data_IF_171018186297
#
_entry.id   IF_171018186297
#
_cell.length_a   1.000
_cell.length_b   1.000
_cell.length_c   1.000
_cell.angle_alpha   90.00
_cell.angle_beta   90.00
_cell.angle_gamma   90.00
#
_symmetry.space_group_name_H-M   'P 1'
#
loop_
_entity.id
_entity.type
_entity.pdbx_description
1 polymer ?
#
# COMPACT_ATOMS: atom_id res chain seq x y z
N UNK A 1 6.03 -23.70 -6.83
CA UNK A 1 5.96 -24.14 -8.53
C UNK A 1 5.16 -23.38 -9.03
N UNK A 2 5.14 -23.31 -10.27
CA UNK A 2 3.92 -22.72 -11.18
C UNK A 2 2.71 -23.70 -11.55
N UNK A 3 2.27 -23.55 -11.37
CA UNK A 3 0.27 -24.72 -11.58
C UNK A 3 -0.19 -24.21 -12.96
N UNK A 4 -1.12 -24.62 -12.93
CA UNK A 4 -2.22 -24.14 -14.19
C UNK A 4 -3.55 -23.83 -12.55
N UNK A 5 -3.81 -22.75 -12.91
CA UNK A 5 -4.47 -22.24 -12.09
C UNK A 5 -6.20 -23.08 -12.39
N UNK A 6 -6.79 -23.49 -10.66
CA UNK A 6 -8.32 -23.80 -10.55
C UNK A 6 -8.91 -23.31 -9.51
N UNK A 7 -9.76 -23.50 -8.68
CA UNK A 7 -10.35 -22.97 -7.81
C UNK A 7 -9.97 -23.96 -6.39
N UNK A 8 -9.47 -25.29 -6.73
CA UNK A 8 -9.08 -26.31 -6.18
C UNK A 8 -7.68 -25.73 -5.62
N UNK A 9 -6.98 -24.94 -6.27
CA UNK A 9 -5.77 -24.69 -5.53
C UNK A 9 -6.09 -23.35 -4.22
N UNK A 10 -7.01 -22.18 -4.77
CA UNK A 10 -7.55 -21.40 -3.67
C UNK A 10 -8.03 -22.21 -2.10
N UNK A 11 -8.66 -23.26 -2.66
CA UNK A 11 -9.16 -24.38 -1.13
C UNK A 11 -7.79 -24.46 -0.85
N UNK A 12 -7.25 -25.39 -1.31
CA UNK A 12 -5.73 -26.02 -0.72
C UNK A 12 -5.17 -25.17 0.40
N UNK A 13 -4.61 -23.62 -0.47
CA UNK A 13 -4.50 -22.29 0.33
C UNK A 13 -5.05 -21.97 1.59
N UNK A 14 -6.55 -22.17 1.28
CA UNK A 14 -7.53 -21.66 2.64
C UNK A 14 -6.80 -22.71 3.28
N UNK A 15 -6.94 -24.06 3.05
CA UNK A 15 -6.99 -25.48 4.69
C UNK A 15 -5.63 -24.93 4.56
N UNK A 16 -4.32 -25.14 3.95
CA UNK A 16 -3.15 -25.11 4.89
C UNK A 16 -3.10 -23.68 5.71
N UNK A 17 -3.69 -22.30 5.07
CA UNK A 17 -3.82 -21.18 6.01
C UNK A 17 -4.25 -21.76 7.63
N UNK A 18 -5.43 -22.24 7.74
CA UNK A 18 -5.85 -23.04 8.66
C UNK A 18 -5.40 -23.83 9.47
N UNK A 19 -4.51 -25.04 8.95
CA UNK A 19 -4.01 -25.57 9.47
C UNK A 19 -2.52 -25.38 10.46
N UNK A 20 -2.02 -23.91 9.55
CA UNK A 20 -0.94 -23.49 10.34
C UNK A 20 -1.17 -22.58 11.28
N UNK A 21 -1.87 -22.07 12.29
CA UNK A 21 -2.16 -21.10 12.65
C UNK A 21 -1.40 -19.73 13.06
N UNK A 22 -1.19 -19.34 12.17
CA UNK A 22 -0.66 -18.28 11.64
C UNK A 22 0.45 -17.47 13.14
N UNK A 23 -0.20 -16.88 13.86
CA UNK A 23 -0.53 -15.80 15.03
C UNK A 23 0.05 -16.75 16.01
N UNK A 24 0.50 -18.10 15.80
CA UNK A 24 1.60 -18.40 16.43
C UNK A 24 2.98 -18.18 16.37
N UNK A 25 3.48 -17.65 15.37
CA UNK A 25 4.34 -17.45 14.60
C UNK A 25 4.67 -16.04 15.21
N UNK A 26 5.71 -15.59 16.14
CA UNK A 26 5.82 -14.39 16.15
C UNK A 26 6.46 -13.39 15.48
N UNK A 27 7.07 -13.55 14.10
CA UNK A 27 7.18 -12.98 12.88
C UNK A 27 6.14 -12.61 12.31
N UNK A 28 5.06 -13.49 12.02
CA UNK A 28 3.94 -13.22 11.00
C UNK A 28 2.83 -11.98 12.54
N UNK A 29 2.93 -12.40 13.23
CA UNK A 29 2.51 -11.86 14.71
C UNK A 29 2.82 -10.50 14.47
N UNK A 30 4.13 -9.83 14.35
CA UNK A 30 4.09 -8.74 14.76
C UNK A 30 4.43 -8.30 12.90
N UNK A 31 4.68 -8.71 11.96
CA UNK A 31 4.36 -8.06 11.10
C UNK A 31 3.12 -7.86 11.11
N UNK A 32 1.84 -7.96 10.96
CA UNK A 32 0.70 -8.22 10.76
C UNK A 32 0.34 -7.01 11.74
N UNK A 33 0.77 -6.89 12.89
CA UNK A 33 0.76 -5.68 13.45
C UNK A 33 1.77 -4.49 13.12
N UNK A 34 2.46 -5.01 12.31
CA UNK A 34 3.32 -3.47 12.01
C UNK A 34 2.25 -2.77 10.52
N UNK A 35 1.92 -3.96 9.57
CA UNK A 35 1.19 -3.45 8.48
C UNK A 35 -0.22 -2.42 9.05
N UNK A 36 -1.05 -3.07 10.65
CA UNK A 36 -1.87 -2.60 10.74
C UNK A 36 -1.41 -1.13 11.77
N UNK A 37 -0.16 -1.38 11.96
CA UNK A 37 0.25 0.38 12.35
C UNK A 37 0.37 1.30 11.27
N UNK A 38 1.07 0.89 10.90
CA UNK A 38 1.57 1.49 9.07
C UNK A 38 0.08 2.01 8.49
N UNK A 39 -0.96 0.99 8.13
CA UNK A 39 -2.31 1.83 7.46
C UNK A 39 -2.81 2.59 8.50
N UNK A 40 -3.03 2.42 10.03
CA UNK A 40 -3.62 3.60 10.71
C UNK A 40 -2.63 4.83 11.15
N UNK A 41 -1.23 4.98 11.02
CA UNK A 41 -0.52 6.02 10.72
C UNK A 41 -0.96 6.63 9.41
N UNK A 42 -0.96 6.17 8.44
CA UNK A 42 -1.49 6.66 7.09
C UNK A 42 -2.70 7.31 7.46
N UNK A 43 -3.40 6.48 7.42
CA UNK A 43 -4.86 7.07 8.08
C UNK A 43 -5.14 8.48 8.83
N UNK A 44 -4.75 8.34 9.66
CA UNK A 44 -4.10 9.56 10.46
C UNK A 44 -3.89 10.85 9.81
N UNK A 45 -2.68 10.78 9.50
CA UNK A 45 -1.53 11.78 8.68
C UNK A 45 -2.84 12.49 7.49
N UNK A 46 -3.67 11.54 7.14
CA UNK A 46 -4.63 11.83 5.67
C UNK A 46 -5.68 12.86 6.41
N UNK A 47 -6.13 12.68 7.49
CA UNK A 47 -7.25 13.75 7.87
C UNK A 47 -6.74 15.24 8.13
N UNK A 48 -5.18 15.29 8.16
CA UNK A 48 -5.18 16.72 8.09
C UNK A 48 -5.21 17.36 6.91
N UNK A 49 -5.69 16.57 5.70
CA UNK A 49 -5.98 17.03 4.66
C UNK A 49 -7.66 17.73 4.33
N UNK A 50 -8.01 18.65 4.10
CA UNK A 50 -9.11 19.42 3.86
C UNK A 50 -9.85 18.47 2.90
N UNK A 51 -9.80 17.88 1.76
CA UNK A 51 -10.02 17.05 0.91
C UNK A 51 -10.69 15.48 1.88
N UNK A 52 -10.07 14.87 2.65
CA UNK A 52 -10.67 13.99 3.39
C UNK A 52 -11.48 13.82 4.09
N UNK A 53 -11.35 15.15 4.73
CA UNK A 53 -12.45 15.80 5.58
C UNK A 53 -13.55 16.37 4.77
N UNK A 54 -14.17 16.83 4.11
CA UNK A 54 -14.62 17.51 3.37
C UNK A 54 -15.71 15.72 2.61
N UNK A 55 -14.61 14.85 1.87
CA UNK A 55 -15.04 13.50 1.97
C UNK A 55 -15.87 12.86 2.74
N UNK A 56 -14.95 13.18 4.10
CA UNK A 56 -15.59 12.18 4.89
C UNK A 56 -17.30 12.86 5.88
N UNK A 57 -17.55 14.79 5.63
CA UNK A 57 -18.46 14.60 5.53
C UNK A 57 -19.84 14.30 4.60
N UNK A 58 -19.29 14.37 3.40
CA UNK A 58 -20.41 13.76 2.33
C UNK A 58 -20.67 12.49 2.46
N UNK A 59 -19.86 11.71 2.61
CA UNK A 59 -19.81 10.08 3.38
C UNK A 59 -20.74 10.27 4.43
N UNK A 60 -21.09 11.14 5.45
CA UNK A 60 -21.80 10.83 6.67
C UNK A 60 -22.88 11.38 6.39
N UNK A 61 -23.22 12.58 5.28
CA UNK A 61 -24.15 12.89 5.11
C UNK A 61 -25.40 12.07 4.24
N UNK A 62 -25.03 11.01 3.50
CA UNK A 62 -25.71 10.17 2.19
C UNK A 62 -25.61 9.11 2.79
N UNK A 63 -24.99 8.62 3.90
CA UNK A 63 -25.08 7.35 4.27
C UNK A 63 -24.35 6.86 5.73
N UNK A 64 -25.16 7.55 6.69
CA UNK A 64 -25.70 7.32 8.43
C UNK A 64 -25.71 5.47 8.33
N UNK A 65 -24.84 5.29 9.82
CA UNK A 65 -24.48 3.97 10.24
C UNK A 65 -24.32 4.57 11.66
N UNK A 66 -23.37 3.30 12.07
CA UNK A 66 -22.76 3.37 13.76
C UNK A 66 -21.75 3.74 13.68
N UNK A 67 -20.85 3.62 12.56
CA UNK A 67 -18.91 3.50 12.20
C UNK A 67 -18.56 4.37 12.14
N UNK A 68 -17.50 5.42 13.00
CA UNK A 68 -16.79 6.01 12.83
C UNK A 68 -15.46 5.90 12.72
N UNK A 69 -14.40 6.66 12.35
CA UNK A 69 -12.56 6.67 11.74
C UNK A 69 -12.34 7.78 12.97
N UNK A 70 -11.48 7.30 13.69
CA UNK A 70 -11.23 8.27 15.35
C UNK A 70 -12.90 8.07 16.10
N UNK A 71 -12.32 9.68 16.15
CA UNK A 71 -13.91 10.35 16.97
C UNK A 71 -14.74 11.34 15.75
N UNK A 72 -14.38 11.04 14.12
CA UNK A 72 -15.33 11.74 13.21
C UNK A 72 -16.99 11.49 13.17
N UNK A 73 -17.62 11.90 12.57
CA UNK A 73 -19.15 11.25 11.74
C UNK A 73 -19.50 10.01 11.63
N UNK A 74 -20.22 9.96 12.05
CA UNK A 74 -21.11 8.25 12.09
C UNK A 74 -21.03 8.01 10.46
N UNK A 75 -21.10 6.81 9.97
CA UNK A 75 -21.13 6.16 8.77
C UNK A 75 -21.68 5.04 8.14
N UNK A 76 -21.77 4.51 7.46
CA UNK A 76 -22.22 3.19 7.37
C UNK A 76 -20.74 2.08 7.18
N UNK A 77 -21.34 0.43 7.17
CA UNK A 77 -19.52 -0.31 7.10
C UNK A 77 -19.14 0.05 5.50
N UNK A 78 -19.81 0.36 4.82
CA UNK A 78 -19.37 0.60 3.41
C UNK A 78 -18.93 2.08 2.99
N UNK A 79 -19.49 2.86 3.41
CA UNK A 79 -18.44 4.07 3.58
C UNK A 79 -17.22 4.42 4.30
N UNK A 80 -17.31 3.82 5.61
CA UNK A 80 -16.12 3.83 6.46
C UNK A 80 -15.15 2.97 5.68
N UNK A 81 -15.30 1.85 5.24
CA UNK A 81 -14.70 0.43 4.41
C UNK A 81 -13.72 2.02 3.04
N UNK A 82 -14.49 2.81 2.53
CA UNK A 82 -14.18 3.64 1.60
C UNK A 82 -13.41 4.89 2.00
N UNK A 83 -13.59 5.36 2.94
CA UNK A 83 -13.24 6.69 3.41
C UNK A 83 -11.94 5.99 4.09
N UNK A 84 -11.48 4.96 4.62
CA UNK A 84 -10.38 4.57 5.56
C UNK A 84 -9.11 4.44 4.29
N UNK A 85 -9.45 3.76 2.98
CA UNK A 85 -8.89 3.18 2.21
C UNK A 85 -8.29 4.09 1.44
N UNK A 86 -9.08 5.66 1.16
CA UNK A 86 -8.68 6.38 0.62
C UNK A 86 -7.81 7.26 1.45
N UNK A 87 -7.85 7.23 2.61
CA UNK A 87 -7.19 8.10 3.26
C UNK A 87 -5.86 7.24 3.33
N UNK A 88 -6.01 6.22 3.79
CA UNK A 88 -4.81 5.63 3.94
C UNK A 88 -3.77 5.28 2.47
N UNK A 89 -4.11 5.70 1.23
CA UNK A 89 -3.38 5.50 0.07
C UNK A 89 -3.11 7.44 0.00
N UNK A 90 -3.51 8.40 0.65
CA UNK A 90 -3.60 9.67 0.36
C UNK A 90 -1.95 10.40 0.41
N UNK A 91 -1.54 9.63 0.87
CA UNK A 91 -0.06 10.64 1.04
C UNK A 91 1.01 9.19 0.61
N UNK A 92 0.71 8.27 -0.37
CA UNK A 92 1.41 6.97 -0.97
C UNK A 92 2.39 6.45 -0.21
N UNK A 93 2.28 6.76 0.86
CA UNK A 93 3.02 6.16 2.18
C UNK A 93 2.85 5.19 2.76
N UNK A 94 1.84 4.09 2.67
CA UNK A 94 1.34 3.00 3.19
C UNK A 94 2.32 1.96 2.46
N UNK A 95 1.97 0.58 3.35
CA UNK A 95 2.69 -0.62 2.77
C UNK A 95 3.04 -0.92 1.48
N UNK A 96 3.63 -1.93 0.74
CA UNK A 96 3.21 -2.41 -0.40
C UNK A 96 4.42 -4.09 -0.68
N UNK A 97 3.75 -4.60 -1.63
CA UNK A 97 4.65 -6.04 -1.50
C UNK A 97 5.02 -5.89 -3.05
N UNK A 98 6.76 -6.53 -3.01
CA UNK A 98 7.39 -6.29 -4.50
C UNK A 98 7.09 -7.00 -5.41
N UNK A 99 6.66 -8.61 -4.93
CA UNK A 99 6.11 -9.60 -6.26
C UNK A 99 4.41 -9.27 -6.63
N UNK A 100 3.91 -8.39 -5.55
CA UNK A 100 2.64 -7.99 -5.85
C UNK A 100 1.92 -7.08 -6.87
N UNK A 101 3.43 -5.93 -7.06
CA UNK A 101 3.19 -4.52 -7.52
C UNK A 101 2.02 -3.58 -6.52
N UNK A 102 1.87 -4.12 -5.92
CA UNK A 102 0.54 -3.25 -5.28
C UNK A 102 1.01 -3.00 -3.40
N UNK A 103 -0.31 -2.91 -3.07
CA UNK A 103 -0.89 -2.78 -1.50
C UNK A 103 -1.71 -3.65 -1.30
N UNK A 104 -1.36 -5.12 -0.67
CA UNK A 104 -2.73 -6.20 -0.77
C UNK A 104 -2.90 -5.98 0.66
N UNK A 105 -2.11 -4.96 1.94
CA UNK A 105 -3.12 -4.68 3.43
C UNK A 105 -4.03 -4.08 3.56
N UNK A 106 -4.25 -2.64 2.63
CA UNK A 106 -4.47 -1.78 2.52
C UNK A 106 -6.17 -1.94 1.99
N UNK A 107 -6.79 -2.67 1.77
CA UNK A 107 -7.88 -3.04 1.13
C UNK A 107 -8.46 -3.57 2.29
N UNK A 108 -7.62 -4.36 2.44
CA UNK A 108 -7.84 -5.69 3.83
C UNK A 108 -8.15 -5.30 5.02
N UNK A 109 -7.77 -4.30 5.27
CA UNK A 109 -7.75 -3.46 6.90
C UNK A 109 -8.92 -3.19 6.62
N UNK A 110 -8.63 -2.19 5.49
CA UNK A 110 -10.13 -0.95 4.95
C UNK A 110 -11.61 -1.66 5.48
N UNK A 111 -11.66 -3.14 4.52
CA UNK A 111 -12.78 -4.10 4.55
C UNK A 111 -13.38 -4.43 5.98
N UNK A 112 -12.46 -4.81 6.92
CA UNK A 112 -12.46 -5.45 8.27
C UNK A 112 -12.50 -4.29 8.97
N UNK A 113 -12.19 -2.86 8.94
CA UNK A 113 -12.25 -2.14 10.09
C UNK A 113 -13.48 -1.72 10.69
N UNK A 114 -14.89 -2.18 9.66
CA UNK A 114 -16.08 -1.54 10.01
C UNK A 114 -16.97 -3.02 11.27
N UNK A 115 -16.15 -3.61 11.06
CA UNK A 115 -16.64 -5.43 12.12
C UNK A 115 -15.67 -5.44 12.84
N UNK A 116 -14.70 -4.45 13.01
CA UNK A 116 -13.81 -4.72 14.11
C UNK A 116 -14.37 -4.95 15.74
N UNK A 117 -15.25 -3.87 15.82
CA UNK A 117 -16.04 -3.83 17.22
C UNK A 117 -16.69 -5.11 18.17
N UNK A 118 -16.83 -5.98 16.53
CA UNK A 118 -17.15 -7.32 16.96
C UNK A 118 -16.60 -8.45 16.89
N UNK A 119 -15.12 -8.17 17.34
CA UNK A 119 -14.20 -9.35 16.81
C UNK A 119 -13.49 -8.94 18.16
N UNK A 120 -12.81 -10.46 18.27
CA UNK A 120 -11.32 -10.32 19.26
C UNK A 120 -9.94 -10.40 18.24
N UNK A 121 -9.56 -9.54 18.69
CA UNK A 121 -7.72 -9.60 18.29
C UNK A 121 -7.43 -10.05 17.30
N UNK A 122 -7.28 -11.78 18.06
CA UNK A 122 -7.12 -13.17 17.55
C UNK A 122 -7.71 -12.78 15.75
N UNK A 123 -8.97 -12.65 15.83
CA UNK A 123 -9.99 -12.60 14.62
C UNK A 123 -9.28 -11.72 14.11
N UNK A 124 -9.16 -10.55 14.38
CA UNK A 124 -8.83 -9.57 13.19
C UNK A 124 -7.82 -9.54 12.79
N UNK A 125 -6.62 -10.10 13.52
CA UNK A 125 -5.10 -10.30 12.94
C UNK A 125 -5.11 -11.55 12.16
N UNK A 126 -6.01 -12.58 12.54
CA UNK A 126 -6.30 -13.53 11.03
C UNK A 126 -6.70 -12.96 10.01
N UNK A 127 -7.88 -12.40 10.08
CA UNK A 127 -8.23 -11.87 9.24
C UNK A 127 -7.42 -10.86 8.12
N UNK A 128 -6.58 -10.29 8.53
CA UNK A 128 -5.90 -9.88 7.64
C UNK A 128 -4.49 -10.82 7.02
N UNK A 129 -3.76 -11.56 7.81
CA UNK A 129 -3.27 -12.11 7.17
C UNK A 129 -3.77 -13.22 6.25
N UNK A 130 -5.20 -13.54 6.27
CA UNK A 130 -5.87 -14.52 5.08
C UNK A 130 -5.54 -13.33 3.89
N UNK A 131 -6.82 -12.03 4.26
CA UNK A 131 -6.87 -11.10 2.85
C UNK A 131 -5.57 -11.01 2.10
N UNK A 132 -4.32 -10.76 2.93
CA UNK A 132 -2.79 -10.84 2.73
C UNK A 132 -2.24 -11.07 1.76
N UNK A 133 -2.65 -12.56 2.20
CA UNK A 133 -1.88 -13.93 1.41
C UNK A 133 -2.96 -14.18 0.35
N UNK A 134 -3.99 -14.26 0.48
CA UNK A 134 -4.67 -14.08 -1.01
C UNK A 134 -4.51 -12.98 -1.79
N UNK A 135 -4.39 -11.69 -1.42
CA UNK A 135 -4.07 -10.91 -2.34
C UNK A 135 -2.85 -10.73 -2.82
N UNK A 136 -1.89 -11.39 -2.41
CA UNK A 136 -0.59 -11.34 -2.79
C UNK A 136 -0.53 -12.55 -3.98
N UNK A 137 -0.74 -13.94 -3.77
CA UNK A 137 -0.67 -14.34 -4.81
C UNK A 137 -1.99 -14.33 -6.33
N UNK A 138 -3.12 -13.66 -5.56
CA UNK A 138 -3.74 -13.33 -7.13
C UNK A 138 -3.18 -12.24 -7.58
N UNK A 139 -2.44 -11.20 -7.38
CA UNK A 139 -1.91 -10.14 -7.82
C UNK A 139 -0.77 -10.72 -8.25
N UNK A 140 0.10 -12.04 -7.94
CA UNK A 140 0.90 -12.42 -8.52
C UNK A 140 0.58 -13.15 -9.96
N UNK A 141 -0.42 -13.53 -10.28
CA UNK A 141 -1.43 -14.22 -10.75
C UNK A 141 -2.13 -13.34 -12.30
N UNK A 142 -2.94 -12.64 -11.64
CA UNK A 142 -3.29 -11.44 -12.25
C UNK A 142 -2.67 -10.03 -13.13
N UNK A 143 -1.76 -10.15 -13.46
CA UNK A 143 -1.06 -9.40 -14.06
C UNK A 143 -1.40 -8.04 -14.80
N UNK A 144 -1.79 -6.74 -14.60
CA UNK A 144 -2.31 -5.82 -15.11
C UNK A 144 -1.75 -5.22 -16.94
N UNK A 145 -2.95 -4.96 -17.43
CA UNK A 145 -2.19 -4.46 -18.61
C UNK A 145 -1.82 -3.30 -18.53
N UNK A 146 -0.44 -2.62 -19.44
CA UNK A 146 -0.09 -1.33 -19.33
C UNK A 146 -1.40 -0.40 -19.44
N UNK A 147 -1.46 0.71 -18.90
CA UNK A 147 -2.11 2.06 -18.55
C UNK A 147 -3.35 0.81 -17.70
N UNK A 148 -2.54 0.57 -17.24
CA UNK A 148 -4.40 -0.10 -15.81
C UNK A 148 -3.58 0.68 -14.69
N UNK A 149 -4.24 0.51 -13.58
CA UNK A 149 -4.03 0.63 -12.23
C UNK A 149 -4.24 -0.42 -11.12
N UNK A 150 -3.34 -1.12 -10.20
CA UNK A 150 -3.46 -2.15 -9.44
C UNK A 150 -4.24 -2.10 -8.53
N UNK A 151 -4.61 -0.83 -7.87
CA UNK A 151 -5.16 -0.79 -6.54
C UNK A 151 -6.87 -1.49 -7.33
N UNK A 152 -6.78 -1.05 -8.02
CA UNK A 152 -8.91 -1.28 -8.09
C UNK A 152 -9.03 -2.75 -8.93
N UNK A 153 -8.49 -3.78 -8.67
CA UNK A 153 -8.17 -4.57 -9.50
C UNK A 153 -8.10 -5.92 -8.16
N UNK A 154 -7.18 -6.55 -8.01
CA UNK A 154 -7.00 -7.94 -7.25
C UNK A 154 -7.43 -7.53 -5.90
N UNK A 155 -7.01 -6.42 -5.35
CA UNK A 155 -7.16 -6.31 -4.03
C UNK A 155 -8.56 -6.15 -3.33
N UNK A 156 -9.31 -6.48 -4.14
CA UNK A 156 -10.83 -6.87 -3.43
C UNK A 156 -10.87 -7.78 -3.04
N UNK A 157 -10.22 -9.15 -3.99
CA UNK A 157 -10.48 -10.36 -3.39
C UNK A 157 -9.82 -10.69 -2.40
N UNK A 158 -8.39 -10.25 -1.72
CA UNK A 158 -7.99 -10.10 -0.40
C UNK A 158 -9.31 -9.75 0.50
N UNK A 159 -9.34 -8.12 0.29
CA UNK A 159 -10.84 -7.86 0.97
C UNK A 159 -12.23 -8.75 1.56
N UNK A 160 -12.41 -9.45 0.32
CA UNK A 160 -13.69 -10.39 0.10
C UNK A 160 -13.45 -11.68 1.45
N UNK A 161 -12.05 -12.08 1.58
CA UNK A 161 -11.51 -13.50 1.68
C UNK A 161 -11.27 -12.52 3.19
N UNK A 162 -10.92 -11.50 4.03
CA UNK A 162 -10.97 -10.95 5.02
C UNK A 162 -12.19 -10.82 5.43
N UNK A 163 -13.04 -10.06 5.20
CA UNK A 163 -14.40 -10.17 5.78
C UNK A 163 -15.05 -11.29 6.04
N UNK A 164 -14.95 -12.17 4.85
CA UNK A 164 -15.57 -13.77 5.15
C UNK A 164 -15.02 -14.35 5.87
N UNK A 165 -13.32 -14.11 6.24
CA UNK A 165 -12.99 -14.48 7.99
C UNK A 165 -13.84 -13.71 8.96
N UNK A 166 -13.71 -12.82 9.11
CA UNK A 166 -14.97 -11.55 10.44
C UNK A 166 -16.17 -12.52 10.23
N UNK A 167 -16.81 -13.22 9.60
CA UNK A 167 -18.06 -13.42 9.05
C UNK A 167 -18.15 -14.94 9.70
N UNK A 168 -17.13 -15.72 9.82
CA UNK A 168 -17.13 -16.79 9.85
C UNK A 168 -17.77 -18.06 8.79
N UNK A 169 -17.26 -17.18 7.54
CA UNK A 169 -17.49 -18.55 6.37
C UNK A 169 -16.64 -19.55 6.34
N UNK A 170 -17.28 -20.71 5.61
CA UNK A 170 -16.51 -21.64 5.46
C UNK A 170 -15.35 -21.57 4.44
N UNK A 171 -14.06 -22.68 3.75
CA UNK A 171 -13.52 -22.23 2.85
C UNK A 171 -14.03 -21.97 1.81
N UNK A 172 -15.16 -23.08 1.06
CA UNK A 172 -15.95 -23.40 0.30
C UNK A 172 -16.54 -21.93 -0.13
N UNK A 173 -17.30 -21.28 0.78
CA UNK A 173 -17.89 -19.92 1.11
C UNK A 173 -16.87 -18.97 0.49
N UNK A 174 -15.56 -18.74 1.08
CA UNK A 174 -14.06 -18.40 0.75
C UNK A 174 -14.07 -18.27 -0.80
N UNK A 175 -14.18 -19.43 -1.35
CA UNK A 175 -14.02 -19.63 -2.96
C UNK A 175 -14.75 -18.83 -3.56
N UNK A 176 -16.14 -18.97 -3.41
CA UNK A 176 -17.40 -18.40 -3.66
C UNK A 176 -17.49 -16.62 -3.58
N UNK A 177 -16.76 -15.92 -2.31
CA UNK A 177 -16.61 -14.43 -2.70
C UNK A 177 -15.62 -14.36 -3.12
N UNK A 178 -14.49 -15.16 -3.79
CA UNK A 178 -13.71 -14.60 -4.81
C UNK A 178 -13.91 -14.72 -6.39
N UNK A 179 -14.68 -15.82 -6.37
CA UNK A 179 -14.70 -15.98 -7.67
C UNK A 179 -16.49 -14.64 -8.08
N UNK A 180 -17.41 -14.62 -6.98
CA UNK A 180 -18.44 -13.19 -6.85
C UNK A 180 -16.87 -11.80 -7.00
N UNK A 181 -16.61 -11.91 -7.03
CA UNK A 181 -15.77 -10.77 -6.96
C UNK A 181 -14.95 -10.82 -7.68
N UNK A 182 -14.62 -11.82 -8.71
CA UNK A 182 -13.81 -11.92 -9.91
C UNK A 182 -15.11 -11.39 -10.95
N UNK A 183 -16.05 -12.01 -10.62
CA UNK A 183 -17.09 -11.82 -12.29
C UNK A 183 -17.37 -10.22 -12.17
N UNK A 184 -16.67 -9.19 -11.44
CA UNK A 184 -16.56 -7.78 -11.36
C UNK A 184 -15.65 -6.91 -10.82
N UNK A 185 -14.51 -8.02 -11.07
CA UNK A 185 -13.19 -6.62 -11.12
C UNK A 185 -13.14 -5.40 -11.77
N UNK A 186 -12.51 -4.51 -10.97
CA UNK A 186 -12.78 -3.12 -11.90
C UNK A 186 -11.70 -3.29 -12.56
N UNK A 187 -11.66 -2.41 -13.31
CA UNK A 187 -10.30 -2.29 -14.43
C UNK A 187 -9.55 0.02 -14.18
N UNK A 188 -9.20 -0.14 -13.02
CA UNK A 188 -8.76 1.32 -12.60
C UNK A 188 -7.16 1.69 -13.63
N UNK A 189 -7.19 2.79 -13.74
CA UNK A 189 -6.56 3.13 -15.03
C UNK A 189 -5.27 4.24 -14.52
N UNK A 190 -4.32 4.48 -15.26
CA UNK A 190 -2.69 5.04 -14.72
C UNK A 190 -2.55 6.33 -15.17
N UNK A 191 -3.88 6.92 -15.82
CA UNK A 191 -3.63 8.22 -15.85
C UNK A 191 -4.23 9.07 -15.47
N UNK A 192 -4.29 9.09 -14.05
CA UNK A 192 -4.84 9.79 -13.14
C UNK A 192 -3.38 10.25 -12.01
N UNK A 193 -2.41 9.51 -12.42
CA UNK A 193 -1.24 9.68 -11.56
C UNK A 193 -0.48 10.68 -12.74
N UNK A 194 -0.71 10.11 -14.16
CA UNK A 194 0.51 11.24 -14.83
C UNK A 194 -0.13 12.74 -14.97
N UNK A 195 -1.30 12.61 -14.91
CA UNK A 195 -2.54 14.04 -15.51
C UNK A 195 -2.20 14.78 -13.81
N UNK A 196 -2.16 13.83 -12.62
CA UNK A 196 -1.63 14.45 -11.38
C UNK A 196 -3.05 14.50 -10.61
N UNK A 197 -4.09 14.20 -11.24
CA UNK A 197 -5.17 13.52 -9.97
C UNK A 197 -5.65 12.99 -9.09
N UNK A 198 -6.00 13.55 -7.92
CA UNK A 198 -6.15 12.23 -6.76
C UNK A 198 -6.86 11.57 -6.49
N UNK A 199 -7.81 11.39 -8.17
CA UNK A 199 -8.75 10.53 -8.41
C UNK A 199 -8.20 8.99 -8.06
N UNK A 200 -7.07 8.68 -8.11
CA UNK A 200 -6.59 7.33 -8.31
C UNK A 200 -6.34 6.95 -6.92
N UNK A 201 -6.59 7.87 -5.55
CA UNK A 201 -6.71 7.20 -4.24
C UNK A 201 -8.26 6.89 -3.95
N UNK A 202 -9.04 6.64 -4.64
CA UNK A 202 -10.76 6.06 -4.55
C UNK A 202 -10.02 4.58 -5.02
N UNK A 203 -9.47 4.00 -5.73
CA UNK A 203 -9.14 2.76 -5.99
C UNK A 203 -9.30 1.78 -4.81
N UNK A 204 -8.58 1.40 -4.11
CA UNK A 204 -8.68 0.81 -2.57
C UNK A 204 -9.80 0.85 -2.14
N UNK A 205 -10.58 2.02 -2.11
CA UNK A 205 -11.81 2.43 -1.57
C UNK A 205 -12.86 1.37 -2.03
N UNK A 206 -12.73 1.64 -3.69
CA UNK A 206 -14.10 0.69 -4.51
C UNK A 206 -13.43 -1.07 -4.01
N UNK A 207 -12.06 -1.20 -4.24
CA UNK A 207 -11.94 -2.78 -3.63
C UNK A 207 -12.04 -3.27 -2.37
N UNK A 208 -12.29 -2.01 -1.57
CA UNK A 208 -12.36 -2.59 0.11
C UNK A 208 -14.38 -2.89 -0.17
N UNK A 209 -15.51 -2.10 -0.96
CA UNK A 209 -16.97 -2.27 -0.51
C UNK A 209 -16.91 -3.13 -1.49
N UNK A 210 -16.20 -3.39 -3.07
CA UNK A 210 -16.44 -4.72 -3.53
C UNK A 210 -16.42 -6.09 -2.86
N UNK A 211 -15.12 -6.29 -2.24
CA UNK A 211 -14.39 -7.03 -0.86
C UNK A 211 -16.00 -7.76 0.07
N UNK A 212 -16.52 -6.49 0.57
CA UNK A 212 -17.40 -6.48 1.82
C UNK A 212 -18.70 -7.39 0.84
N UNK A 213 -18.93 -6.82 0.13
CA UNK A 213 -20.45 -6.85 -0.94
C UNK A 213 -20.25 -8.31 -1.13
N UNK A 214 -19.27 -9.04 -2.02
CA UNK A 214 -18.94 -10.18 -2.06
C UNK A 214 -18.71 -11.17 -0.99
N UNK A 215 -18.16 -11.14 0.16
CA UNK A 215 -18.31 -11.69 1.12
C UNK A 215 -19.90 -12.07 1.72
N UNK A 216 -20.49 -11.01 1.59
CA UNK A 216 -22.14 -10.73 2.42
C UNK A 216 -22.77 -11.49 1.49
N UNK A 217 -22.60 -11.31 -0.10
CA UNK A 217 -23.43 -12.22 -1.11
C UNK A 217 -23.16 -14.01 -0.84
N UNK A 218 -21.78 -13.96 -0.52
CA UNK A 218 -21.41 -15.32 -0.57
C UNK A 218 -21.89 -16.34 0.67
N UNK A 219 -22.52 -15.33 1.60
CA UNK A 219 -23.23 -15.83 2.75
C UNK A 219 -24.47 -16.55 2.41
N UNK A 220 -25.03 -16.04 1.10
CA UNK A 220 -26.53 -16.33 0.92
C UNK A 220 -26.38 -17.15 0.12
N UNK A 221 -27.58 -17.33 -0.77
CA UNK A 221 -27.99 -18.49 -1.84
C UNK A 221 -26.90 -17.74 -3.32
N UNK A 222 -26.77 -16.48 -3.23
CA UNK A 222 -25.96 -15.87 -4.24
C UNK A 222 -24.99 -16.96 -5.17
N UNK A 223 -24.66 -17.28 -6.24
CA UNK A 223 -24.05 -18.07 -6.65
C UNK A 223 -23.12 -17.35 -8.01
N UNK A 224 -21.65 -17.78 -8.30
CA UNK A 224 -20.77 -17.42 -8.89
C UNK A 224 -20.19 -18.82 -9.69
N UNK A 225 -20.11 -18.34 -10.75
CA UNK A 225 -19.19 -19.41 -11.59
C UNK A 225 -18.02 -20.01 -11.09
N UNK A 226 -17.54 -21.40 -11.11
CA UNK A 226 -16.05 -21.89 -10.37
C UNK A 226 -14.80 -21.17 -11.42
N UNK A 227 -15.47 -20.64 -12.81
CA UNK A 227 -14.44 -20.23 -13.97
C UNK A 227 -14.12 -18.86 -13.54
N UNK A 228 -14.93 -17.94 -12.89
CA UNK A 228 -15.05 -16.82 -13.09
C UNK A 228 -12.96 -15.61 -13.21
N UNK A 229 -12.85 -17.22 -11.93
CA UNK A 229 -11.16 -16.07 -11.58
C UNK A 229 -10.02 -16.49 -13.70
N UNK A 230 -10.45 -17.66 -14.07
CA UNK A 230 -9.97 -18.02 -15.48
C UNK A 230 -10.54 -16.95 -16.37
N UNK A 231 -12.04 -16.55 -16.61
CA UNK A 231 -12.72 -15.97 -17.40
C UNK A 231 -12.11 -14.72 -17.18
N UNK A 232 -12.49 -14.16 -16.38
CA UNK A 232 -11.76 -12.86 -15.77
C UNK A 232 -10.38 -12.39 -16.96
N UNK A 233 -8.93 -13.63 -16.14
CA UNK A 233 -7.96 -13.38 -16.57
C UNK A 233 -7.28 -13.50 -18.45
N UNK A 234 -9.09 -14.49 -18.92
CA UNK A 234 -8.71 -13.92 -19.98
C UNK A 234 -9.23 -12.79 -21.00
N UNK A 235 -10.95 -12.23 -20.50
CA UNK A 235 -11.33 -11.37 -21.05
C UNK A 235 -10.70 -10.12 -21.05
N UNK A 236 -10.39 -9.99 -19.61
CA UNK A 236 -9.58 -8.74 -18.97
C UNK A 236 -7.95 -8.03 -19.13
N UNK A 237 -7.65 -9.31 -19.32
CA UNK A 237 -6.46 -9.08 -19.21
C UNK A 237 -5.71 -10.14 -20.21
N UNK A 238 -5.87 -10.84 -20.96
CA UNK A 238 -5.83 -11.95 -21.77
C UNK A 238 -4.88 -12.83 -21.89
N UNK A 239 -4.73 -13.02 -20.65
CA UNK A 239 -4.40 -14.52 -19.99
C UNK A 239 -5.03 -15.61 -20.18
N UNK A 240 -4.70 -16.38 -21.37
CA UNK A 240 -5.51 -17.54 -21.28
C UNK A 240 -5.36 -18.78 -20.38
N UNK A 241 -4.22 -18.69 -19.66
CA UNK A 241 -3.72 -19.42 -18.66
C UNK A 241 -3.26 -19.16 -17.18
N UNK A 242 -4.00 -18.42 -16.95
CA UNK A 242 -3.09 -18.22 -15.32
C UNK A 242 -2.49 -19.01 -14.68
N UNK A 243 -1.42 -18.38 -13.56
CA UNK A 243 -0.82 -19.20 -13.38
C UNK A 243 -0.53 -19.11 -11.56
N UNK A 244 -0.99 -20.53 -11.12
CA UNK A 244 -0.80 -20.26 -9.54
C UNK A 244 0.51 -20.10 -8.71
N UNK A 245 0.93 -19.64 -7.73
CA UNK A 245 2.04 -19.96 -7.38
C UNK A 245 2.09 -20.86 -6.07
N UNK A 246 2.05 -22.08 -6.06
CA UNK A 246 1.64 -22.97 -4.92
C UNK A 246 3.13 -22.56 -4.36
N UNK A 247 3.00 -22.23 -2.71
CA UNK A 247 3.88 -22.16 -1.97
C UNK A 247 3.51 -22.05 -0.11
N UNK A 248 3.72 -23.10 0.42
CA UNK A 248 3.90 -22.92 1.75
C UNK A 248 4.41 -21.82 2.65
N UNK A 249 4.88 -20.86 1.82
CA UNK A 249 5.63 -19.59 2.50
C UNK A 249 4.72 -18.21 2.55
N UNK A 250 4.81 -17.72 3.81
CA UNK A 250 3.93 -17.08 4.10
C UNK A 250 4.58 -15.11 3.82
N UNK A 251 3.60 -14.92 2.27
CA UNK A 251 3.82 -13.65 1.85
C UNK A 251 4.08 -12.42 2.83
N UNK A 252 2.87 -12.21 4.02
CA UNK A 252 2.97 -11.32 4.55
C UNK A 252 4.58 -10.83 5.38
N UNK A 253 5.11 -12.07 4.86
CA UNK A 253 6.67 -11.91 5.98
C UNK A 253 7.84 -11.10 5.03
N UNK A 254 7.31 -10.60 3.62
CA UNK A 254 7.81 -10.24 1.83
C UNK A 254 7.00 -9.22 1.94
N UNK A 255 6.47 -8.25 2.97
CA UNK A 255 5.48 -6.85 2.90
C UNK A 255 6.73 -5.87 3.43
N UNK A 256 6.55 -4.71 2.10
CA UNK A 256 7.60 -3.34 2.99
C UNK A 256 6.88 -2.52 3.44
N UNK A 257 7.03 -1.88 4.58
CA UNK A 257 7.05 -0.53 4.86
C UNK A 257 7.38 1.08 4.41
N UNK A 258 6.87 1.52 3.83
CA UNK A 258 7.35 2.69 2.83
C UNK A 258 8.16 3.68 4.25
N UNK A 259 9.46 3.79 4.37
CA UNK A 259 10.02 4.93 5.37
C UNK A 259 8.90 6.69 4.71
N UNK A 260 9.54 6.83 3.27
CA UNK A 260 8.87 7.85 2.75
C UNK A 260 7.29 8.16 2.53
N UNK A 261 7.00 8.76 2.08
CA UNK A 261 5.42 9.52 1.17
C UNK A 261 5.69 9.20 -0.23
N UNK A 262 6.10 8.79 -1.07
CA UNK A 262 6.45 8.53 -2.46
C UNK A 262 6.25 7.04 -3.06
N UNK A 263 5.66 6.94 -4.01
CA UNK A 263 6.26 5.49 -5.17
C UNK A 263 7.27 4.97 -4.47
N UNK A 264 7.98 3.85 -4.23
CA UNK A 264 8.72 2.91 -4.02
C UNK A 264 10.09 2.96 -5.01
N UNK A 265 10.00 3.36 -6.21
CA UNK A 265 10.79 3.50 -7.27
C UNK A 265 11.79 5.09 -6.82
N UNK A 266 10.96 6.44 -6.58
CA UNK A 266 11.64 7.27 -6.11
C UNK A 266 13.01 6.76 -4.94
N UNK A 267 12.34 6.01 -4.07
CA UNK A 267 13.09 5.69 -2.34
C UNK A 267 14.82 5.35 -2.83
N UNK A 268 14.90 4.56 -4.04
CA UNK A 268 16.42 4.77 -4.18
C UNK A 268 17.33 5.61 -4.58
N UNK A 269 16.38 6.25 -5.33
CA UNK A 269 17.52 7.67 -5.84
C UNK A 269 17.11 9.26 -4.86
N UNK A 270 16.62 8.79 -3.69
CA UNK A 270 16.36 9.38 -2.58
C UNK A 270 17.39 9.41 -1.55
N UNK A 271 17.20 8.17 -1.01
CA UNK A 271 18.85 7.59 0.04
C UNK A 271 19.81 7.86 -0.65
N UNK A 272 20.02 7.98 -1.99
CA UNK A 272 21.79 7.78 -2.71
C UNK A 272 21.72 9.35 -2.58
N UNK A 273 20.58 10.03 -2.83
CA UNK A 273 21.29 11.92 -2.48
C UNK A 273 21.46 12.28 -1.63
N UNK A 274 20.38 11.78 -0.27
CA UNK A 274 20.51 11.55 1.06
C UNK A 274 22.01 11.27 2.01
N UNK A 275 22.74 10.06 1.11
CA UNK A 275 23.93 10.21 1.85
C UNK A 275 24.38 11.06 1.56
N UNK A 276 24.72 11.68 0.32
CA UNK A 276 25.82 12.38 -0.36
C UNK A 276 25.88 13.85 0.12
N UNK A 277 24.56 14.23 0.93
CA UNK A 277 24.09 15.57 1.67
C UNK A 277 25.25 16.14 2.30
N UNK A 278 26.12 15.40 2.78
CA UNK A 278 27.06 15.88 3.93
C UNK A 278 28.06 16.52 3.30
N UNK A 279 28.21 15.61 1.76
CA UNK A 279 29.41 15.54 1.46
C UNK A 279 29.40 16.38 0.14
N UNK A 280 28.48 16.83 -0.29
CA UNK A 280 28.13 18.07 -1.54
C UNK A 280 27.87 19.20 -0.94
N UNK A 281 28.41 20.97 -1.61
CA UNK A 281 27.93 21.91 -1.60
C UNK A 281 26.82 21.99 -2.11
N UNK A 282 25.64 21.92 -2.05
CA UNK A 282 24.02 21.97 -2.33
C UNK A 282 24.18 23.05 -3.14
N UNK A 283 24.75 24.51 -3.13
CA UNK A 283 24.72 25.54 -3.23
C UNK A 283 25.48 25.49 -4.78
N UNK A 284 26.05 25.06 -4.86
CA UNK A 284 27.05 24.89 -5.87
C UNK A 284 27.14 24.05 -6.92
N UNK A 285 25.79 23.37 -6.86
CA UNK A 285 25.91 21.94 -7.94
C UNK A 285 25.40 22.35 -9.23
N UNK A 286 26.34 21.94 -10.32
CA UNK A 286 26.46 21.80 -11.48
C UNK A 286 25.61 21.27 -12.01
N UNK A 287 25.60 19.68 -11.78
CA UNK A 287 25.03 18.58 -12.09
C UNK A 287 24.66 17.31 -11.50
N UNK A 288 23.62 16.82 -11.62
CA UNK A 288 22.74 15.06 -10.72
C UNK A 288 22.52 14.13 -12.42
N UNK A 289 23.57 13.42 -11.55
CA UNK A 289 22.80 12.14 -12.68
C UNK A 289 22.55 11.18 -11.68
N UNK A 290 21.07 10.39 -12.52
CA UNK A 290 20.06 9.28 -11.93
C UNK A 290 20.42 8.41 -12.82
N UNK A 291 21.01 7.39 -12.17
CA UNK A 291 21.33 5.75 -13.35
C UNK A 291 20.36 5.17 -12.42
N UNK A 292 18.57 4.50 -12.75
CA UNK A 292 18.00 3.69 -12.18
C UNK A 292 17.76 3.01 -13.31
N UNK A 293 16.60 1.93 -13.15
CA UNK A 293 16.28 0.84 -14.04
C UNK A 293 15.11 1.14 -14.37
N UNK A 294 14.69 0.49 -16.14
CA UNK A 294 13.64 1.13 -17.19
C UNK A 294 12.78 1.32 -16.30
N UNK A 295 12.23 0.19 -15.71
CA UNK A 295 10.61 0.33 -14.89
C UNK A 295 10.54 1.61 -13.88
N UNK A 296 11.32 1.59 -13.65
CA UNK A 296 11.14 3.21 -12.56
C UNK A 296 10.80 4.62 -13.56
N UNK A 297 11.62 4.91 -14.47
CA UNK A 297 11.57 6.19 -15.33
C UNK A 297 9.68 5.98 -16.19
N UNK A 298 9.51 4.05 -16.47
CA UNK A 298 8.10 4.42 -16.96
C UNK A 298 6.95 4.80 -16.35
N UNK A 299 6.98 5.08 -14.94
CA UNK A 299 5.86 4.91 -13.78
C UNK A 299 6.49 6.42 -13.29
N UNK A 300 7.95 6.58 -12.95
CA UNK A 300 7.70 7.92 -12.63
C UNK A 300 8.57 8.82 -13.13
N UNK A 301 7.91 9.04 -14.29
CA UNK A 301 8.50 9.62 -14.99
C UNK A 301 7.95 11.85 -15.22
N UNK A 302 7.26 11.82 -13.91
CA UNK A 302 6.99 13.58 -13.66
C UNK A 302 8.32 14.32 -13.28
N UNK A 303 8.54 15.26 -14.27
CA UNK A 303 9.27 16.70 -13.94
C UNK A 303 8.44 17.75 -14.22
N UNK A 304 9.12 18.77 -12.98
CA UNK A 304 8.41 20.19 -12.63
C UNK A 304 6.68 19.61 -12.15
N UNK A 305 6.73 18.59 -11.33
CA UNK A 305 5.28 18.23 -10.54
C UNK A 305 4.64 19.60 -10.22
N UNK A 306 3.19 19.79 -10.69
CA UNK A 306 2.46 20.67 -10.24
C UNK A 306 0.94 20.35 -8.96
N UNK A 307 1.09 18.96 -8.50
CA UNK A 307 0.33 18.36 -7.56
C UNK A 307 1.47 17.49 -6.82
N UNK A 308 0.33 17.15 -6.08
CA UNK A 308 0.97 16.32 -4.75
C UNK A 308 1.67 14.68 -5.34
N UNK A 309 0.46 14.71 -6.42
CA UNK A 309 0.45 13.12 -6.81
C UNK A 309 1.42 13.10 -8.11
N UNK A 310 1.73 14.09 -8.73
CA UNK A 310 2.31 14.48 -9.99
C UNK A 310 4.06 14.34 -9.14
N UNK A 311 4.42 14.49 -8.14
CA UNK A 311 5.53 14.59 -6.83
C UNK A 311 5.39 13.47 -6.52
N UNK A 312 4.47 12.75 -5.59
CA UNK A 312 4.51 11.42 -5.55
C UNK A 312 5.33 10.44 -6.33
N UNK A 313 5.07 11.18 -7.41
CA UNK A 313 5.54 10.00 -8.81
C UNK A 313 6.36 10.56 -9.48
N UNK A 314 7.59 11.14 -8.79
CA UNK A 314 8.51 12.03 -9.48
C UNK A 314 9.75 11.52 -9.10
N UNK A 315 10.73 11.06 -9.65
CA UNK A 315 11.92 10.64 -9.79
C UNK A 315 13.42 11.74 -9.42
N UNK A 316 12.96 12.77 -9.98
CA UNK A 316 13.73 14.20 -10.28
C UNK A 316 13.40 14.66 -9.01
N UNK A 317 12.14 15.33 -8.92
CA UNK A 317 11.78 16.00 -7.55
C UNK A 317 12.03 15.02 -6.16
N UNK A 318 11.68 13.73 -6.12
CA UNK A 318 12.03 13.22 -5.20
C UNK A 318 13.46 12.96 -4.75
N UNK A 319 14.60 12.93 -5.42
CA UNK A 319 15.48 12.79 -5.41
C UNK A 319 16.20 14.30 -5.17
N UNK A 320 15.60 15.46 -5.44
CA UNK A 320 15.95 16.72 -5.18
C UNK A 320 15.30 17.35 -3.73
N UNK A 321 14.42 16.76 -3.31
CA UNK A 321 13.80 17.26 -2.30
C UNK A 321 14.25 16.19 -1.09
N UNK A 322 14.48 14.96 -1.03
CA UNK A 322 15.46 14.69 -0.35
C UNK A 322 16.94 15.16 -0.44
N UNK A 323 17.54 15.01 -1.00
CA UNK A 323 18.88 16.30 -1.08
C UNK A 323 18.70 17.24 -0.05
N UNK A 324 17.91 18.57 -0.58
CA UNK A 324 17.31 19.42 0.31
C UNK A 324 16.90 19.55 1.40
N UNK A 325 16.26 18.54 1.69
CA UNK A 325 15.19 18.65 3.26
C UNK A 325 15.72 17.48 4.07
N UNK A 326 16.50 16.47 3.32
CA UNK A 326 16.70 15.14 4.04
C UNK A 326 15.23 14.28 4.94
N UNK A 327 14.63 14.18 4.19
CA UNK A 327 13.49 13.84 4.37
C UNK A 327 12.52 13.70 3.05
N UNK A 328 11.78 12.78 3.08
CA UNK A 328 10.20 12.78 2.10
C UNK A 328 9.10 12.25 2.21
N UNK A 329 8.50 13.17 3.94
CA UNK A 329 7.51 12.85 4.48
C UNK A 329 6.17 13.64 3.46
N UNK A 330 5.21 12.91 4.35
CA UNK A 330 4.16 13.97 3.29
C UNK A 330 4.09 15.48 3.46
N UNK A 331 4.56 16.02 4.28
CA UNK A 331 3.70 17.54 4.67
C UNK A 331 5.01 17.97 3.15
N UNK A 332 6.10 17.37 2.57
CA UNK A 332 6.61 18.32 1.57
C UNK A 332 5.63 18.18 -0.23
N UNK A 333 4.45 18.04 -0.14
CA UNK A 333 3.81 17.77 -1.09
C UNK A 333 2.71 19.19 -1.25
N UNK A 334 2.98 20.18 -0.31
CA UNK A 334 2.14 20.95 -0.70
C UNK A 334 2.55 22.44 -1.75
N UNK A 335 1.61 23.39 -1.81
CA UNK A 335 2.12 24.30 -2.92
C UNK A 335 4.03 24.81 -2.68
N UNK A 336 3.74 25.15 -1.16
CA UNK A 336 5.14 25.96 -0.70
C UNK A 336 6.34 24.91 -1.62
N UNK A 337 6.56 23.92 -1.52
CA UNK A 337 7.53 23.33 -1.88
C UNK A 337 7.38 22.38 -3.01
N UNK A 338 6.19 22.61 -4.05
CA UNK A 338 6.53 22.55 -5.58
C UNK A 338 6.85 23.61 -6.00
N UNK A 339 6.92 24.67 -5.27
CA UNK A 339 7.18 26.26 -6.18
C UNK A 339 8.42 26.30 -5.36
N UNK A 340 9.18 25.91 -4.54
CA UNK A 340 10.57 25.84 -3.85
C UNK A 340 11.27 26.28 -5.12
N UNK A 341 12.25 27.09 -5.49
CA UNK A 341 12.59 27.77 -6.41
C UNK A 341 14.40 26.92 -6.26
N UNK A 342 14.57 26.57 -5.21
CA UNK A 342 15.63 25.53 -5.00
C UNK A 342 15.63 24.31 -5.63
N UNK A 343 14.52 23.83 -5.06
CA UNK A 343 14.19 22.56 -5.47
C UNK A 343 13.98 22.26 -7.41
N UNK A 344 13.59 23.41 -7.68
CA UNK A 344 12.64 23.66 -8.82
C UNK A 344 14.18 23.96 -9.76
N UNK A 345 15.18 24.96 -9.30
CA UNK A 345 16.40 24.67 -9.85
C UNK A 345 16.92 23.54 -10.00
N UNK A 346 17.47 22.97 -8.86
CA UNK A 346 17.66 21.59 -8.88
C UNK A 346 17.32 20.11 -9.68
N UNK A 347 16.31 20.66 -9.70
CA UNK A 347 15.25 19.29 -10.32
C UNK A 347 15.85 19.59 -12.01
N UNK A 348 16.24 20.82 -12.52
CA UNK A 348 16.32 20.77 -13.59
C UNK A 348 17.84 20.38 -14.00
N UNK A 349 18.26 20.46 -13.00
CA UNK A 349 20.02 19.86 -13.27
C UNK A 349 20.12 18.32 -13.56
N UNK A 350 19.27 17.37 -12.86
CA UNK A 350 18.66 16.27 -12.85
C UNK A 350 18.69 15.59 -14.25
N UNK A 351 19.68 14.80 -14.47
CA UNK A 351 20.05 13.66 -16.14
C UNK A 351 19.34 12.12 -15.53
N UNK A 352 18.47 11.65 -16.16
CA UNK A 352 18.05 10.29 -15.61
C UNK A 352 18.57 9.55 -16.68
N UNK A 353 19.41 8.29 -16.36
CA UNK A 353 19.54 7.29 -17.30
C UNK A 353 19.43 6.00 -17.02
N UNK A 354 18.92 4.89 -18.17
CA UNK A 354 18.75 3.51 -17.61
C UNK A 354 19.86 3.28 -17.64
N UNK A 355 20.15 2.37 -15.78
CA UNK A 355 21.01 1.28 -16.04
C UNK A 355 20.31 0.30 -16.43
N UNK A 356 21.50 -0.53 -17.67
CA UNK A 356 20.84 -1.44 -18.36
C UNK A 356 21.32 -2.85 -17.63
N UNK A 357 21.88 -2.38 -16.96
CA UNK A 357 22.35 -3.84 -16.02
C UNK A 357 21.39 -4.54 -15.17
N UNK A 358 20.74 -3.39 -13.93
CA UNK A 358 19.67 -3.42 -13.78
C UNK A 358 18.83 -4.14 -13.96
N UNK A 359 18.34 -3.41 -14.90
CA UNK A 359 16.85 -3.81 -15.94
C UNK A 359 16.91 -5.33 -16.52
N UNK A 360 18.35 -5.43 -17.10
CA UNK A 360 18.71 -7.02 -17.47
C UNK A 360 18.67 -8.15 -16.55
N UNK A 361 18.97 -7.54 -15.72
CA UNK A 361 19.14 -8.67 -13.88
C UNK A 361 17.65 -8.66 -13.38
N UNK A 362 16.85 -7.75 -13.75
CA UNK A 362 15.40 -7.79 -12.69
C UNK A 362 15.36 -7.02 -11.70
N UNK A 363 16.69 -6.49 -11.32
CA UNK A 363 16.96 -5.91 -9.98
C UNK A 363 17.05 -4.56 -10.07
N UNK A 364 16.34 -4.13 -8.36
CA UNK A 364 16.03 -2.85 -8.52
C UNK A 364 16.94 -1.83 -7.63
N UNK A 365 17.22 -0.66 -7.76
CA UNK A 365 18.21 0.11 -7.05
C UNK A 365 18.75 1.44 -7.89
N UNK A 366 19.52 2.40 -7.84
CA UNK A 366 19.86 3.87 -8.05
C UNK A 366 21.39 3.97 -7.76
N UNK A 367 21.61 4.09 -8.52
CA UNK A 367 23.54 5.49 -9.14
C UNK A 367 23.02 6.59 -8.91
N UNK A 368 23.53 7.56 -7.74
CA UNK A 368 23.70 9.08 -8.09
C UNK A 368 24.80 9.47 -8.09
N UNK A 369 25.11 10.31 -8.72
CA UNK A 369 26.21 11.25 -8.70
C UNK A 369 26.11 12.50 -9.18
N UNK A 370 26.99 13.64 -8.19
CA UNK A 370 26.21 14.87 -8.33
C UNK A 370 27.94 15.38 -8.47
N UNK A 371 27.93 16.80 -9.13
CA UNK A 371 28.81 17.71 -9.65
C UNK A 371 28.98 18.44 -8.66
N UNK A 372 29.74 19.25 -7.97
CA UNK A 372 30.09 20.50 -7.86
C UNK A 372 31.51 20.87 -7.76
N UNK A 373 31.62 21.70 -7.05
CA UNK A 373 32.72 22.97 -7.12
C UNK A 373 34.03 21.93 -6.91
N UNK A 374 34.22 20.93 -6.13
CA UNK A 374 35.19 19.82 -5.36
C UNK A 374 35.16 18.80 -6.30
N UNK A 375 34.33 18.81 -7.66
CA UNK A 375 34.46 17.39 -8.17
C UNK A 375 32.84 16.75 -8.34
N UNK A 376 32.84 15.43 -8.65
CA UNK A 376 32.02 14.68 -8.62
C UNK A 376 32.21 13.54 -7.35
N UNK A 377 30.71 13.53 -6.68
CA UNK A 377 30.46 12.51 -5.63
C UNK A 377 29.24 11.37 -5.98
N UNK A 378 29.89 10.15 -5.80
CA UNK A 378 28.76 9.04 -6.17
C UNK A 378 28.05 8.45 -4.95
N UNK A 379 26.96 7.85 -5.13
CA UNK A 379 25.97 7.09 -4.09
C UNK A 379 25.37 6.01 -4.95
N UNK A 380 25.36 4.95 -4.66
CA UNK A 380 24.60 3.78 -5.24
C UNK A 380 24.06 2.90 -3.97
N UNK A 381 22.59 2.71 -4.07
CA UNK A 381 21.77 1.87 -3.16
C UNK A 381 20.86 1.10 -3.93
N UNK A 382 21.20 -0.37 -3.61
CA UNK A 382 20.35 -1.65 -4.03
C UNK A 382 19.57 -2.53 -2.99
N UNK A 383 19.60 -1.71 -1.64
CA UNK A 383 18.69 -2.05 -0.79
C UNK A 383 17.56 -0.68 -0.25
N UNK A 384 16.36 -0.51 -0.02
CA UNK A 384 15.90 0.43 0.70
C UNK A 384 15.52 -0.14 2.14
N UNK A 385 15.85 0.80 2.71
CA UNK A 385 14.88 0.48 4.71
C UNK A 385 13.32 0.39 4.21
N UNK A 386 13.06 -0.35 4.96
CA UNK A 386 11.75 -1.02 5.19
C UNK A 386 10.82 -2.40 3.76
N UNK A 387 12.20 -2.78 2.93
CA UNK A 387 11.98 -3.56 2.15
C UNK A 387 12.35 -5.17 3.25
N UNK A 388 11.87 -6.05 2.53
CA UNK A 388 11.62 -7.60 3.34
C UNK A 388 12.97 -7.63 3.93
N UNK A 389 13.78 -7.45 3.19
CA UNK A 389 15.63 -8.12 2.96
C UNK A 389 16.35 -6.53 4.30
N UNK A 390 15.49 -5.38 4.02
CA UNK A 390 16.11 -4.44 5.16
C UNK A 390 15.29 -3.76 6.04
N UNK A 391 14.57 -4.77 6.64
CA UNK A 391 13.24 -4.37 7.23
C UNK A 391 13.20 -2.96 8.20
N UNK A 392 11.87 -2.06 8.55
CA UNK A 392 12.26 -1.46 9.44
C UNK A 392 12.06 -1.81 10.66
N UNK A 393 13.55 -1.53 11.85
CA UNK A 393 13.06 -1.86 13.46
C UNK A 393 11.57 -1.51 13.91
N UNK A 394 11.95 -1.92 15.51
CA UNK A 394 10.36 -1.79 16.05
C UNK A 394 10.32 0.17 16.01
N UNK A 395 11.04 0.53 16.76
CA UNK A 395 11.64 2.04 16.90
C UNK A 395 11.40 3.15 15.77
N UNK A 396 12.17 2.18 14.42
CA UNK A 396 11.37 2.99 13.16
C UNK A 396 10.08 2.77 12.76
N UNK A 397 9.36 1.84 13.03
CA UNK A 397 7.97 1.82 12.98
C UNK A 397 6.92 2.89 14.07
N UNK A 398 7.69 3.07 15.25
CA UNK A 398 6.99 3.51 16.13
C UNK A 398 7.19 5.04 15.51
N UNK A 399 8.25 5.80 15.19
CA UNK A 399 8.39 7.06 15.04
C UNK A 399 7.47 7.48 13.63
N UNK A 400 7.30 6.40 13.04
CA UNK A 400 6.74 6.42 11.84
C UNK A 400 5.18 6.64 11.97
N UNK A 401 4.32 5.85 13.17
CA UNK A 401 3.24 5.63 13.16
C UNK A 401 3.03 7.35 14.22
N UNK A 402 3.91 7.34 15.12
CA UNK A 402 4.04 8.26 15.86
C UNK A 402 3.75 10.09 15.23
N UNK A 403 4.85 10.01 14.24
CA UNK A 403 4.90 11.17 13.21
C UNK A 403 3.62 11.47 12.71
N UNK A 404 3.03 10.36 12.20
CA UNK A 404 1.89 10.07 11.10
C UNK A 404 0.42 10.29 11.79
N UNK A 405 0.73 10.09 13.39
CA UNK A 405 -0.60 10.26 14.35
C UNK A 405 -0.95 11.31 15.26
N UNK A 406 0.12 12.16 15.33
CA UNK A 406 0.04 12.62 16.96
C UNK A 406 -0.92 14.14 16.31
N UNK A 407 -0.39 14.41 15.20
CA UNK A 407 -1.28 15.53 14.76
C UNK A 407 -2.63 15.37 14.83
N UNK A 408 -3.40 14.29 14.32
CA UNK A 408 -4.37 14.25 14.37
C UNK A 408 -5.55 13.65 15.79
N UNK A 409 -4.38 12.45 15.90
CA UNK A 409 -5.46 11.70 17.48
C UNK A 409 -4.46 12.08 18.53
N UNK A 410 -3.39 13.46 18.52
CA UNK A 410 -2.81 13.52 19.88
C UNK A 410 -1.62 12.62 20.07
N UNK A 411 -0.90 13.04 21.09
CA UNK A 411 0.76 12.15 20.85
C UNK A 411 0.05 10.86 22.24
N UNK A 412 -0.51 11.77 23.11
CA UNK A 412 -1.09 10.63 24.18
C UNK A 412 -1.91 9.16 23.72
N UNK A 413 -2.95 9.94 22.78
CA UNK A 413 -3.54 8.39 22.43
C UNK A 413 -2.70 7.83 21.10
N UNK A 414 -2.15 8.37 20.77
CA UNK A 414 -1.05 7.36 19.46
C UNK A 414 -0.33 6.72 20.20
N UNK A 415 0.51 7.10 21.07
CA UNK A 415 1.34 6.17 22.38
C UNK A 415 0.31 5.35 22.58
N UNK A 416 -0.72 5.28 23.33
CA UNK A 416 -1.55 4.02 23.83
C UNK A 416 -1.91 3.30 22.71
N UNK A 417 -2.41 3.71 21.78
CA UNK A 417 -2.72 3.03 20.40
C UNK A 417 -1.74 2.46 20.06
N UNK A 418 -0.40 2.64 19.19
CA UNK A 418 0.78 2.02 19.27
C UNK A 418 1.10 0.58 20.36
N UNK A 419 0.91 1.36 21.61
CA UNK A 419 0.99 -0.09 22.77
C UNK A 419 0.44 -0.99 22.77
N UNK A 420 -1.33 -0.40 22.47
CA UNK A 420 -2.54 -1.66 22.76
C UNK A 420 -2.24 -2.27 21.86
N UNK A 421 -1.65 -1.85 20.25
CA UNK A 421 -1.73 -2.77 19.11
C UNK A 421 -0.52 -3.99 19.39
N UNK A 422 0.66 -3.49 19.75
CA UNK A 422 1.53 -4.44 19.80
C UNK A 422 1.53 -5.49 21.16
N UNK A 423 0.93 -4.89 22.29
CA UNK A 423 0.56 -5.81 23.25
C UNK A 423 -0.45 -5.95 23.87
N UNK A 424 -1.91 -6.06 23.53
CA UNK A 424 -2.69 -6.26 23.36
C UNK A 424 -3.04 -7.82 23.95
N UNK A 425 -3.86 -8.43 24.66
CA UNK A 425 -4.10 -9.94 24.52
C UNK A 425 -4.75 -10.17 23.31
N UNK A 426 -4.05 -11.34 22.92
CA UNK A 426 -5.35 -11.40 21.43
C UNK A 426 -6.31 -12.30 21.80
N UNK A 427 -6.75 -12.52 22.14
CA UNK A 427 -8.26 -12.65 22.96
C UNK A 427 -9.18 -11.65 23.73
N UNK A 428 -8.59 -10.00 23.37
CA UNK A 428 -9.62 -9.42 24.18
C UNK A 428 -10.20 -8.60 23.30
N UNK A 429 -10.99 -7.86 23.01
CA UNK A 429 -11.82 -7.06 22.37
C UNK A 429 -11.36 -6.18 21.34
N UNK A 430 -10.95 -6.27 19.93
CA UNK A 430 -10.42 -4.78 18.98
C UNK A 430 -11.15 -3.71 19.49
N UNK A 431 -12.26 -3.89 19.91
CA UNK A 431 -12.95 -2.11 20.58
C UNK A 431 -11.76 -2.07 21.68
N UNK A 432 -11.23 -2.34 22.59
CA UNK A 432 -9.86 -2.03 23.46
C UNK A 432 -8.58 -1.69 23.26
N UNK A 433 -8.29 -2.38 22.00
CA UNK A 433 -6.88 -1.97 21.50
C UNK A 433 -7.54 -0.95 20.32
N UNK A 434 -8.21 -0.94 19.50
CA UNK A 434 -8.13 0.00 18.31
C UNK A 434 -8.97 1.63 19.17
N UNK A 435 -9.84 1.35 20.43
CA UNK A 435 -10.81 2.79 20.65
C UNK A 435 -10.40 3.02 22.41
#
# INVERSE_FOLDING_TARGET
>A
MNILFNDELILKTLTWLDSQEPLNDQAILRQTQFLLLDTLGCVNAAFLSSTIKELEVQFSTFDAGPHAINHGPSMSALSIAQLFAYAACWHEACEGHASAHGRPGVATIAAIYPFAKNLKYRQFLKAIVYGYEISVRFAQMLRIKPGMHVDGNWPCIGAAVAVGKCLNLSNEQLVKAINIACTQLPMSLYIPITKGANSRNSYLGHAAVLGIQSALSASTSIEAPGSAVIEYANVALGNKSPQWIDTENFEILNAYIKPFASVRHVHYGAIAAMSLRSRVDISQIKEIELEIYEEATIYCSNRSPKTAIQAQFSLTFGLVAALVLNHLNFEIYTEEFLSDKRINHLENLVNVKINKELTENGKRGAKVSILDHSGWHHSEVSSILGDSENPMDENQIRDKFMHNSKQTIGESMSKTLYENILTSDLDQSVSKVLY
#
